data_IF_581169624359
#
_entry.id   IF_581169624359
#
_cell.length_a   1.000
_cell.length_b   1.000
_cell.length_c   1.000
_cell.angle_alpha   90.00
_cell.angle_beta   90.00
_cell.angle_gamma   90.00
#
_symmetry.space_group_name_H-M   'P 1'
#
loop_
_entity.id
_entity.type
_entity.pdbx_description
1 polymer ?
#
# COMPACT_ATOMS: atom_id res chain seq x y z
N UNK A 1 14.22 5.90 5.65
CA UNK A 1 13.08 6.81 5.97
C UNK A 1 12.25 6.68 5.00
N UNK A 2 12.40 7.06 3.66
CA UNK A 2 11.05 7.43 2.89
C UNK A 2 10.56 6.19 2.83
N UNK A 3 10.51 4.90 2.61
CA UNK A 3 10.14 3.69 2.46
C UNK A 3 9.13 3.14 3.63
N UNK A 4 9.75 3.42 5.22
CA UNK A 4 9.11 3.19 6.07
C UNK A 4 7.93 3.87 6.64
N UNK A 5 7.65 5.21 6.39
CA UNK A 5 6.91 6.56 6.09
C UNK A 5 5.74 6.19 5.46
N UNK A 6 5.95 5.43 4.08
CA UNK A 6 4.72 5.43 3.28
C UNK A 6 4.15 4.22 3.43
N UNK A 7 4.93 3.02 3.99
CA UNK A 7 4.02 1.98 4.75
C UNK A 7 3.13 2.35 5.55
N UNK A 8 3.92 3.10 6.90
CA UNK A 8 2.64 3.58 7.82
C UNK A 8 1.37 4.26 7.44
N UNK A 9 1.82 5.37 6.84
CA UNK A 9 0.71 5.96 5.96
C UNK A 9 -0.29 5.33 5.44
N UNK A 10 -0.01 4.00 4.65
CA UNK A 10 -0.68 3.16 3.71
C UNK A 10 -1.47 2.32 5.12
N UNK A 11 -0.75 1.62 6.25
CA UNK A 11 -1.60 1.26 7.06
C UNK A 11 -2.64 1.65 7.93
N UNK A 12 -2.44 2.87 8.05
CA UNK A 12 -2.88 4.09 8.95
C UNK A 12 -4.29 4.52 7.47
N UNK A 13 -4.01 4.46 6.52
CA UNK A 13 -5.21 4.85 5.75
C UNK A 13 -5.90 3.69 5.50
N UNK A 14 -5.62 2.67 5.77
CA UNK A 14 -6.77 1.35 5.28
C UNK A 14 -7.18 1.08 6.43
N UNK A 15 -6.48 1.04 7.99
CA UNK A 15 -7.36 1.29 8.83
C UNK A 15 -8.45 2.21 9.61
N UNK A 16 -8.56 3.57 8.62
CA UNK A 16 -9.14 4.44 8.70
C UNK A 16 -10.66 4.05 7.09
N UNK A 17 -10.53 3.52 6.72
CA UNK A 17 -11.24 3.13 5.54
C UNK A 17 -12.03 1.65 6.62
N UNK A 18 -11.54 0.54 7.07
CA UNK A 18 -12.22 -0.27 7.67
C UNK A 18 -13.21 0.40 9.07
N UNK A 19 -13.02 1.19 9.92
CA UNK A 19 -13.38 1.79 11.09
C UNK A 19 -14.43 2.50 10.22
N UNK A 20 -14.39 2.82 9.08
CA UNK A 20 -15.50 3.89 8.04
C UNK A 20 -16.72 2.89 7.66
N UNK A 21 -15.87 1.81 7.75
CA UNK A 21 -17.09 1.00 6.83
C UNK A 21 -18.64 0.23 7.30
N UNK A 22 -18.72 0.23 8.88
CA UNK A 22 -20.07 0.68 9.41
C UNK A 22 -21.00 1.62 9.44
N UNK A 23 -20.70 2.51 8.20
CA UNK A 23 -21.52 3.60 8.29
C UNK A 23 -21.69 4.26 6.39
N UNK A 24 -22.44 3.61 6.04
CA UNK A 24 -22.69 3.49 4.26
C UNK A 24 -23.57 5.41 3.93
N UNK A 25 -23.93 6.02 4.64
CA UNK A 25 -23.65 7.54 4.11
C UNK A 25 -22.05 8.00 3.76
N UNK A 26 -21.13 7.18 3.90
CA UNK A 26 -19.91 7.69 3.63
C UNK A 26 -19.15 7.61 2.51
N UNK A 27 -20.50 6.76 1.41
CA UNK A 27 -19.62 6.51 0.26
C UNK A 27 -18.63 7.11 -0.60
N UNK A 28 -18.73 8.57 0.10
CA UNK A 28 -18.21 9.71 -1.03
C UNK A 28 -16.53 9.74 0.18
N UNK A 29 -16.90 8.98 1.50
CA UNK A 29 -15.56 9.33 1.64
C UNK A 29 -14.71 7.94 1.83
N UNK A 30 -15.43 7.57 2.05
CA UNK A 30 -14.52 5.67 1.11
C UNK A 30 -14.17 5.80 0.09
N UNK A 31 -14.86 6.27 -1.13
CA UNK A 31 -13.94 6.41 -2.32
C UNK A 31 -12.39 7.77 -2.19
N UNK A 32 -13.07 8.56 -1.14
CA UNK A 32 -11.70 9.65 -1.40
C UNK A 32 -10.55 8.38 -0.94
N UNK A 33 -10.53 7.50 0.03
CA UNK A 33 -9.79 7.11 1.00
C UNK A 33 -9.02 5.62 -0.06
N UNK A 34 -9.74 5.20 -0.66
CA UNK A 34 -9.66 4.36 -1.66
C UNK A 34 -8.73 4.73 -2.81
N UNK A 35 -8.82 6.09 -3.54
CA UNK A 35 -7.85 6.99 -4.38
C UNK A 35 -6.84 7.21 -3.90
N UNK A 36 -6.94 7.74 -2.24
CA UNK A 36 -5.64 8.00 -1.50
C UNK A 36 -4.24 6.26 -0.94
N UNK A 37 -5.77 5.26 -1.21
CA UNK A 37 -4.58 3.87 -1.00
C UNK A 37 -3.75 3.91 -2.30
N UNK A 38 -4.48 3.96 -3.78
CA UNK A 38 -4.25 3.65 -4.74
C UNK A 38 -2.95 4.92 -5.34
N UNK A 39 -3.01 6.35 -4.93
CA UNK A 39 -1.81 7.18 -4.83
C UNK A 39 -0.45 6.65 -3.78
N UNK A 40 -0.62 5.90 -2.86
CA UNK A 40 0.02 5.49 -1.96
C UNK A 40 1.22 4.40 -2.35
N UNK A 41 0.11 3.41 -3.29
CA UNK A 41 0.62 2.25 -3.71
C UNK A 41 1.70 2.68 -4.69
N UNK A 42 0.95 3.25 -5.42
CA UNK A 42 1.99 4.27 -7.04
C UNK A 42 2.99 4.34 -6.39
N UNK A 43 3.19 5.41 -5.36
CA UNK A 43 4.17 5.77 -5.03
C UNK A 43 5.23 4.63 -4.35
N UNK A 44 4.59 3.87 -3.68
CA UNK A 44 5.29 3.23 -3.07
C UNK A 44 5.72 2.24 -4.22
N UNK A 45 5.38 1.48 -5.00
CA UNK A 45 6.12 1.18 -6.22
C UNK A 45 6.88 1.53 -7.22
N UNK A 46 6.33 2.79 -7.34
CA UNK A 46 7.87 3.61 -7.62
C UNK A 46 9.40 3.66 -6.87
N UNK A 47 8.93 3.66 -5.63
CA UNK A 47 10.24 3.47 -4.80
C UNK A 47 11.01 2.63 -4.24
N UNK A 48 9.83 1.38 -4.60
CA UNK A 48 10.03 -0.06 -4.58
C UNK A 48 11.65 -0.11 -5.89
N UNK A 49 11.23 -0.09 -7.20
CA UNK A 49 11.99 -0.17 -8.43
C UNK A 49 13.05 0.64 -8.26
N UNK A 50 13.12 1.78 -7.60
CA UNK A 50 14.49 2.76 -7.55
C UNK A 50 15.72 2.30 -6.17
N UNK A 51 14.56 1.67 -5.60
CA UNK A 51 15.65 1.06 -4.33
C UNK A 51 15.98 -0.12 -4.93
N UNK A 52 15.57 -1.27 -5.66
CA UNK A 52 16.13 -2.13 -5.93
C UNK A 52 17.16 -1.83 -6.96
N UNK A 53 16.71 -0.71 -7.88
CA UNK A 53 17.86 -0.56 -9.09
C UNK A 53 18.90 -0.30 -8.16
N UNK A 54 19.26 0.78 -7.20
CA UNK A 54 19.97 0.91 -5.95
C UNK A 54 20.72 -0.36 -5.78
N UNK A 55 19.74 -1.26 -5.28
CA UNK A 55 20.59 -2.34 -4.55
C UNK A 55 21.21 -3.20 -4.81
N UNK A 56 20.77 -3.64 -6.27
CA UNK A 56 21.46 -4.40 -7.44
C UNK A 56 22.81 -4.21 -7.86
N UNK A 57 23.12 -2.57 -7.40
CA UNK A 57 24.79 -2.39 -7.76
C UNK A 57 25.13 -2.21 -6.35
N UNK A 58 25.07 -2.91 -4.95
CA UNK A 58 25.67 -3.22 -4.30
C UNK A 58 26.84 -4.31 -4.23
N UNK A 59 27.66 -4.35 -3.42
CA UNK A 59 28.65 -5.47 -4.08
C UNK A 59 28.76 -6.74 -2.64
N UNK A 60 28.21 -6.60 -1.89
CA UNK A 60 27.68 -7.07 -0.59
C UNK A 60 26.67 -8.38 -0.94
N UNK A 61 26.53 -9.31 -1.21
CA UNK A 61 25.26 -10.43 -1.77
C UNK A 61 24.42 -10.73 -0.60
N UNK A 62 25.22 -10.41 0.99
CA UNK A 62 23.99 -10.79 2.07
C UNK A 62 23.45 -8.90 2.48
N UNK A 63 23.99 -8.06 2.05
CA UNK A 63 23.58 -6.83 1.67
C UNK A 63 22.07 -6.84 0.66
N UNK A 64 22.23 -7.57 -0.57
CA UNK A 64 21.43 -7.84 -1.74
C UNK A 64 20.13 -8.52 -0.99
N UNK A 65 20.57 -9.54 -0.65
CA UNK A 65 19.97 -10.51 0.04
C UNK A 65 18.70 -10.26 0.89
N UNK A 66 19.29 -9.55 2.22
CA UNK A 66 18.62 -8.89 3.53
C UNK A 66 17.35 -8.31 2.97
N UNK A 67 17.80 -7.16 1.99
CA UNK A 67 17.37 -5.61 1.36
C UNK A 67 16.02 -6.35 0.86
N UNK A 68 16.61 -7.47 -0.59
CA UNK A 68 15.54 -7.62 -1.07
C UNK A 68 14.26 -8.09 -0.05
N UNK A 69 14.51 -9.06 0.66
CA UNK A 69 13.60 -9.49 1.04
C UNK A 69 12.58 -8.93 1.93
N UNK A 70 12.97 -7.69 2.64
CA UNK A 70 12.70 -6.41 3.59
C UNK A 70 12.04 -6.04 2.36
N UNK A 71 12.15 -5.66 1.20
CA UNK A 71 11.35 -4.59 0.32
C UNK A 71 10.48 -5.21 -0.31
N UNK A 72 10.30 -6.92 -0.60
CA UNK A 72 9.22 -7.61 -0.98
C UNK A 72 8.25 -7.74 0.01
N UNK A 73 8.62 -8.37 0.93
CA UNK A 73 8.11 -8.12 2.35
C UNK A 73 6.76 -6.80 2.55
N UNK A 74 7.35 -5.37 2.04
CA UNK A 74 6.83 -4.26 1.96
C UNK A 74 6.27 -3.97 0.69
N UNK A 75 6.21 -4.54 -0.48
CA UNK A 75 5.14 -4.61 -1.31
C UNK A 75 4.20 -5.63 -1.09
N UNK A 76 4.14 -6.86 -0.78
CA UNK A 76 3.05 -7.69 -0.34
C UNK A 76 1.78 -7.04 0.38
N UNK A 77 2.60 -6.29 1.04
CA UNK A 77 1.72 -5.33 2.45
C UNK A 77 0.98 -4.50 1.37
N UNK A 78 1.53 -3.32 0.69
CA UNK A 78 0.72 -2.50 -0.17
C UNK A 78 -0.54 -2.97 -1.04
N UNK A 79 -0.04 -4.61 -1.45
CA UNK A 79 -1.02 -5.08 -2.55
C UNK A 79 -2.03 -5.66 -1.93
N UNK A 80 -1.69 -6.34 -0.82
CA UNK A 80 -2.85 -6.99 0.42
C UNK A 80 -3.99 -5.27 0.49
N UNK A 81 -2.79 -4.02 0.91
CA UNK A 81 -4.03 -3.27 1.10
C UNK A 81 -4.69 -2.67 0.41
N UNK A 82 -4.30 -2.48 -0.93
CA UNK A 82 -4.97 -1.96 -2.24
C UNK A 82 -6.00 -3.14 -2.52
N UNK A 83 -5.56 -4.46 -2.56
CA UNK A 83 -6.59 -5.36 -2.87
C UNK A 83 -8.12 -5.66 -1.57
N UNK A 84 -7.87 -5.03 -0.49
CA UNK A 84 -8.70 -4.76 0.71
C UNK A 84 -9.46 -3.74 0.40
N UNK A 85 -9.18 -2.62 -0.53
CA UNK A 85 -9.74 -1.40 -0.80
C UNK A 85 -10.16 -1.57 -1.82
N UNK A 86 -10.08 -2.48 -2.80
CA UNK A 86 -11.07 -3.12 -3.99
C UNK A 86 -11.84 -3.80 -3.47
N UNK A 87 -11.72 -4.71 -3.22
CA UNK A 87 -12.70 -5.85 -2.55
C UNK A 87 -14.15 -4.56 -1.80
N UNK A 88 -13.83 -4.00 -0.69
CA UNK A 88 -14.19 -2.61 -0.04
C UNK A 88 -14.99 -1.87 -1.61
N UNK A 89 -14.55 -1.50 -2.43
CA UNK A 89 -15.12 -0.45 -3.50
C UNK A 89 -16.08 -1.79 -4.18
N UNK A 90 -15.93 -3.08 -4.40
CA UNK A 90 -17.00 -3.71 -5.47
C UNK A 90 -18.05 -4.22 -4.35
N UNK A 91 -18.07 -4.13 -3.27
CA UNK A 91 -19.06 -4.52 -2.36
C UNK A 91 -20.00 -3.57 -2.40
N UNK A 92 -19.46 -2.66 -2.24
CA UNK A 92 -20.48 -0.90 -2.38
C UNK A 92 -20.71 -0.50 -3.80
N UNK A 93 -20.18 -0.74 -4.55
CA UNK A 93 -21.00 -0.73 -6.32
C UNK A 93 -22.05 -2.03 -6.48
N UNK A 94 -22.02 -3.13 -6.04
CA UNK A 94 -22.79 -3.98 -5.92
C UNK A 94 -24.62 -3.75 -5.08
N UNK A 95 -23.93 -3.07 -3.82
CA UNK A 95 -25.36 -2.70 -2.86
C UNK A 95 -25.48 -0.99 -2.71
N UNK A 96 -25.14 -0.61 -4.33
CA UNK A 96 -25.82 0.76 -4.14
C UNK A 96 -27.20 0.80 -5.02
#
# INVERSE_FOLDING_TARGET
>A
MGVLYVRLACIQSLGDVLKKFHNLKSLTTISKHIVKVNDLEERGDQLYKENMYRLYREEDVRRIVMWRNIYECIENCFDTCEHTADIVQAVIMKNS
#
